data_IF_133621555434
#
_entry.id   IF_133621555434
#
_cell.length_a   1.000
_cell.length_b   1.000
_cell.length_c   1.000
_cell.angle_alpha   90.00
_cell.angle_beta   90.00
_cell.angle_gamma   90.00
#
_symmetry.space_group_name_H-M   'P 1'
#
loop_
_entity.id
_entity.type
_entity.pdbx_description
1 polymer ?
#
# COMPACT_ATOMS: atom_id res chain seq x y z
N UNK A 1 -17.61 -8.08 -34.30
CA UNK A 1 -18.69 -8.84 -32.78
C UNK A 1 -17.36 -9.91 -32.53
N UNK A 2 -16.89 -9.48 -31.42
CA UNK A 2 -16.28 -10.28 -30.75
C UNK A 2 -16.86 -11.37 -30.11
N UNK A 3 -17.17 -12.90 -30.32
CA UNK A 3 -17.57 -13.87 -30.24
C UNK A 3 -16.98 -14.38 -28.47
N UNK A 4 -17.21 -14.18 -27.23
CA UNK A 4 -16.67 -14.93 -26.32
C UNK A 4 -17.52 -16.32 -25.83
N UNK A 5 -16.93 -17.21 -25.87
CA UNK A 5 -17.68 -18.45 -25.55
C UNK A 5 -17.74 -18.00 -24.13
N UNK A 6 -18.83 -17.91 -23.54
CA UNK A 6 -19.34 -18.14 -21.96
C UNK A 6 -18.72 -18.84 -21.29
N UNK A 7 -18.84 -20.03 -21.40
CA UNK A 7 -18.55 -21.08 -21.10
C UNK A 7 -17.20 -21.89 -20.49
N UNK A 8 -15.69 -21.31 -22.04
CA UNK A 8 -14.97 -21.10 -21.71
C UNK A 8 -14.19 -20.00 -20.44
N UNK A 9 -14.91 -19.23 -21.00
CA UNK A 9 -14.33 -18.41 -19.47
C UNK A 9 -14.99 -18.26 -18.40
N UNK A 10 -15.58 -18.96 -18.16
CA UNK A 10 -16.60 -19.19 -16.83
C UNK A 10 -15.69 -20.80 -16.34
N UNK A 11 -15.12 -21.17 -17.06
CA UNK A 11 -14.67 -22.95 -16.80
C UNK A 11 -13.07 -22.20 -16.38
N UNK A 12 -12.37 -21.22 -16.73
CA UNK A 12 -11.31 -20.45 -16.99
C UNK A 12 -11.05 -20.09 -15.46
N UNK A 13 -12.33 -19.05 -15.27
CA UNK A 13 -12.06 -18.45 -14.01
C UNK A 13 -12.58 -19.45 -12.84
N UNK A 14 -13.36 -20.41 -13.17
CA UNK A 14 -13.22 -21.87 -11.85
C UNK A 14 -12.40 -22.47 -11.61
N UNK A 15 -11.28 -22.76 -12.11
CA UNK A 15 -9.79 -23.49 -12.93
C UNK A 15 -9.17 -22.68 -12.03
N UNK A 16 -9.21 -21.08 -12.18
CA UNK A 16 -8.29 -20.31 -10.64
C UNK A 16 -9.29 -20.73 -9.76
N UNK A 17 -8.79 -21.19 -8.70
CA UNK A 17 -8.94 -21.30 -7.76
C UNK A 17 -8.51 -20.15 -6.76
N UNK A 18 -9.53 -19.21 -6.44
CA UNK A 18 -9.25 -18.35 -5.86
C UNK A 18 -9.70 -18.63 -5.01
N UNK A 19 -8.60 -18.69 -3.80
CA UNK A 19 -8.78 -19.29 -2.40
C UNK A 19 -9.38 -18.09 -1.84
N UNK A 20 -10.73 -17.90 -1.51
CA UNK A 20 -11.02 -16.67 -0.77
C UNK A 20 -10.24 -16.54 0.45
N UNK A 21 -9.57 -15.31 0.91
CA UNK A 21 -9.10 -14.81 2.44
C UNK A 21 -10.02 -14.98 3.07
N UNK A 22 -10.30 -15.66 4.00
CA UNK A 22 -11.29 -16.04 5.24
C UNK A 22 -10.12 -15.51 6.34
N UNK A 23 -10.66 -14.50 7.06
CA UNK A 23 -10.32 -14.62 8.12
C UNK A 23 -11.58 -14.51 9.35
N UNK A 24 -11.30 -15.26 10.37
CA UNK A 24 -12.91 -14.72 11.61
C UNK A 24 -12.95 -12.81 11.56
N UNK A 25 -12.18 -12.55 11.60
CA UNK A 25 -12.01 -11.21 12.83
C UNK A 25 -11.63 -10.51 11.63
N UNK A 26 -11.67 -9.27 11.59
CA UNK A 26 -11.87 -8.17 10.81
C UNK A 26 -11.25 -6.97 11.47
N UNK A 27 -10.34 -5.92 10.95
CA UNK A 27 -10.27 -4.60 11.42
C UNK A 27 -9.41 -3.81 10.49
N UNK A 28 -10.06 -2.59 10.49
CA UNK A 28 -9.62 -1.67 9.42
C UNK A 28 -9.19 -0.23 9.57
N UNK A 29 -7.84 0.27 9.31
CA UNK A 29 -7.40 1.61 9.99
C UNK A 29 -7.33 2.34 8.54
N UNK A 30 -8.10 3.63 8.67
CA UNK A 30 -7.94 4.55 7.13
C UNK A 30 -7.42 5.88 7.88
N UNK A 31 -6.65 6.56 7.22
CA UNK A 31 -6.08 8.30 6.99
C UNK A 31 -6.45 8.59 6.14
N UNK A 32 -7.40 9.11 6.22
CA UNK A 32 -8.35 9.84 4.87
C UNK A 32 -7.75 11.56 4.53
N UNK A 33 -7.10 11.68 3.33
CA UNK A 33 -6.64 12.94 3.01
C UNK A 33 -5.58 13.65 3.96
N UNK A 34 -4.83 12.86 4.72
CA UNK A 34 -3.98 13.17 5.45
C UNK A 34 -2.11 12.84 4.63
N UNK A 35 -2.08 13.01 3.36
CA UNK A 35 -1.08 12.93 3.04
C UNK A 35 -0.59 13.82 1.82
N UNK A 36 -0.50 14.87 1.69
CA UNK A 36 -0.51 15.75 0.66
C UNK A 36 1.05 15.44 -0.15
N UNK A 37 1.04 14.84 -1.57
CA UNK A 37 2.01 14.74 -2.04
C UNK A 37 1.88 15.05 -3.46
N UNK A 38 3.38 15.50 -4.43
CA UNK A 38 3.03 15.93 -5.68
C UNK A 38 4.25 14.35 -6.16
N UNK A 39 3.92 13.89 -7.37
CA UNK A 39 4.89 13.17 -7.87
C UNK A 39 4.49 12.96 -9.71
N UNK A 40 5.13 12.79 -10.00
CA UNK A 40 5.34 12.36 -12.17
C UNK A 40 4.80 10.55 -12.30
N UNK A 41 3.94 10.26 -12.94
CA UNK A 41 4.86 9.07 -14.08
C UNK A 41 5.80 9.57 -15.39
N UNK A 42 6.96 9.21 -15.23
CA UNK A 42 7.55 9.68 -15.75
C UNK A 42 7.63 8.79 -17.27
N UNK A 43 7.52 7.81 -17.34
CA UNK A 43 7.16 6.98 -18.47
C UNK A 43 5.44 6.98 -19.13
N UNK A 44 4.45 7.95 -18.45
CA UNK A 44 2.98 8.12 -18.87
C UNK A 44 3.50 8.92 -20.25
N UNK A 45 2.85 8.60 -21.48
CA UNK A 45 2.14 9.02 -22.39
C UNK A 45 0.94 9.79 -22.71
N UNK A 46 0.78 10.37 -21.48
CA UNK A 46 -0.11 11.27 -20.88
C UNK A 46 0.32 12.12 -20.13
N UNK A 47 -0.69 13.35 -19.90
CA UNK A 47 -0.79 14.58 -18.63
C UNK A 47 -0.03 13.92 -16.96
N UNK A 48 -0.05 12.57 -16.97
CA UNK A 48 0.83 12.01 -15.77
C UNK A 48 2.08 12.29 -15.65
N UNK A 49 2.54 12.73 -16.97
CA UNK A 49 4.24 12.74 -16.78
C UNK A 49 4.63 13.65 -16.17
N UNK A 50 3.52 14.65 -15.82
CA UNK A 50 3.83 16.19 -15.70
C UNK A 50 3.76 15.88 -14.19
N UNK A 51 4.34 16.77 -13.43
CA UNK A 51 4.13 16.84 -11.55
C UNK A 51 2.73 17.31 -11.38
N UNK A 52 2.01 16.54 -10.57
CA UNK A 52 0.34 16.57 -10.18
C UNK A 52 0.60 16.31 -9.05
N UNK A 53 -0.17 17.10 -7.93
CA UNK A 53 -0.41 16.50 -6.77
C UNK A 53 -1.64 15.98 -6.55
N UNK A 54 -1.81 14.97 -5.14
CA UNK A 54 -3.13 14.89 -4.69
C UNK A 54 -2.81 15.03 -3.25
N UNK A 55 -4.59 14.62 -2.05
CA UNK A 55 -3.67 14.76 -0.85
C UNK A 55 -4.26 12.70 -0.89
N UNK A 56 -3.39 11.82 -0.58
CA UNK A 56 -3.53 10.89 -0.28
C UNK A 56 -4.45 10.16 0.68
N UNK A 57 -4.58 9.35 0.58
CA UNK A 57 -5.87 8.36 1.61
C UNK A 57 -4.88 7.07 1.66
N UNK A 58 -4.60 6.73 2.80
CA UNK A 58 -4.30 4.86 2.86
C UNK A 58 -4.99 4.21 3.90
N UNK A 59 -5.54 2.65 3.54
CA UNK A 59 -6.23 2.41 4.28
C UNK A 59 -5.79 0.92 4.46
N UNK A 60 -5.55 0.34 5.72
CA UNK A 60 -4.96 -1.12 6.29
C UNK A 60 -5.97 -2.00 6.65
N UNK A 61 -5.92 -3.21 6.38
CA UNK A 61 -6.84 -3.75 6.64
C UNK A 61 -6.36 -5.26 7.20
N UNK A 62 -6.63 -5.54 8.70
CA UNK A 62 -5.79 -6.56 9.24
C UNK A 62 -7.04 -7.54 9.30
N UNK A 63 -6.33 -8.99 9.61
CA UNK A 63 -6.96 -9.96 9.86
C UNK A 63 -6.35 -10.82 10.51
N UNK A 64 -7.11 -11.90 11.28
CA UNK A 64 -6.75 -12.58 12.51
C UNK A 64 -7.79 -13.92 12.89
N UNK A 65 -8.02 -15.23 12.91
CA UNK A 65 -8.91 -15.67 13.55
C UNK A 65 -8.63 -16.45 14.62
N UNK A 66 -8.01 -15.49 15.88
CA UNK A 66 -7.63 -15.32 17.19
C UNK A 66 -7.44 -13.89 17.60
N UNK A 67 -8.58 -13.65 18.61
CA UNK A 67 -8.85 -12.64 18.67
C UNK A 67 -7.69 -12.03 20.14
N UNK A 68 -7.22 -11.29 20.49
CA UNK A 68 -6.20 -11.46 21.69
C UNK A 68 -6.99 -10.80 23.01
N UNK A 69 -6.34 -11.15 24.14
CA UNK A 69 -6.84 -11.12 25.53
C UNK A 69 -8.27 -10.17 25.98
N UNK A 70 -8.15 -8.78 25.15
CA UNK A 70 -9.04 -7.78 24.64
C UNK A 70 -9.97 -7.91 24.17
N UNK A 71 -10.42 -9.51 22.96
CA UNK A 71 -11.12 -9.41 22.10
C UNK A 71 -10.65 -8.17 21.09
N UNK A 72 -9.44 -7.77 21.11
CA UNK A 72 -9.37 -7.20 19.55
C UNK A 72 -8.51 -8.07 18.68
N UNK A 73 -8.59 -7.81 17.00
CA UNK A 73 -8.23 -8.44 16.06
C UNK A 73 -6.83 -7.91 15.99
N UNK A 74 -7.02 -6.05 15.86
CA UNK A 74 -5.66 -5.15 16.15
C UNK A 74 -5.58 -3.87 17.20
N UNK A 75 -4.59 -3.77 17.58
CA UNK A 75 -4.64 -2.73 18.91
C UNK A 75 -4.31 -1.01 17.91
N UNK A 76 -4.98 -0.47 18.04
CA UNK A 76 -5.91 0.79 17.34
C UNK A 76 -4.69 1.60 17.88
N UNK A 77 -4.28 2.18 19.35
CA UNK A 77 -3.11 2.51 19.70
C UNK A 77 -1.79 2.16 19.42
N UNK A 78 -1.60 1.28 18.66
CA UNK A 78 -0.14 0.54 18.40
C UNK A 78 -0.43 1.03 16.64
N UNK A 79 -1.33 1.86 16.33
CA UNK A 79 -1.13 2.57 14.65
C UNK A 79 -0.50 3.95 14.78
N UNK A 80 -0.24 4.48 15.65
CA UNK A 80 0.10 5.71 15.94
C UNK A 80 1.31 6.03 15.35
N UNK A 81 2.50 4.86 15.29
CA UNK A 81 3.57 4.85 15.19
C UNK A 81 3.41 4.61 13.35
N UNK A 82 2.71 3.88 13.13
CA UNK A 82 2.37 3.75 11.62
C UNK A 82 2.34 5.13 10.91
N UNK A 83 1.21 5.78 11.59
CA UNK A 83 1.16 7.25 11.11
C UNK A 83 2.07 8.19 10.64
N UNK A 84 2.99 7.98 11.99
CA UNK A 84 3.85 9.21 12.13
C UNK A 84 4.99 8.70 11.09
N UNK A 85 5.67 7.40 10.45
CA UNK A 85 6.19 6.56 9.76
C UNK A 85 5.26 7.16 8.39
N UNK A 86 4.14 6.75 8.07
CA UNK A 86 3.64 7.48 7.06
C UNK A 86 3.67 9.54 7.07
N UNK A 87 3.40 9.90 7.95
CA UNK A 87 3.65 11.30 7.61
C UNK A 87 5.06 11.85 6.76
N UNK A 88 6.03 11.20 8.00
CA UNK A 88 7.49 11.17 7.67
C UNK A 88 8.34 10.85 5.87
N UNK A 89 7.03 9.91 5.59
CA UNK A 89 7.65 9.72 4.08
C UNK A 89 6.67 10.46 3.10
N UNK A 90 5.40 10.99 3.49
CA UNK A 90 4.46 11.38 2.41
C UNK A 90 3.61 12.44 2.81
N UNK A 91 4.33 13.04 4.02
CA UNK A 91 3.41 14.44 4.04
C UNK A 91 4.52 15.50 3.85
N UNK A 92 3.48 16.38 2.60
CA UNK A 92 4.02 17.64 2.52
C UNK A 92 5.79 17.33 1.16
N UNK A 93 5.66 16.11 0.47
CA UNK A 93 6.46 15.50 0.03
C UNK A 93 6.41 15.26 -1.15
N UNK A 94 7.31 15.64 -2.15
CA UNK A 94 7.53 15.22 -3.29
C UNK A 94 8.17 13.57 -3.73
N UNK A 95 7.36 12.90 -4.49
CA UNK A 95 7.55 11.18 -4.44
C UNK A 95 8.25 11.19 -5.69
N UNK A 96 9.25 10.87 -5.83
CA UNK A 96 10.44 10.54 -6.77
C UNK A 96 11.03 9.08 -7.57
N UNK A 97 10.37 8.54 -8.31
CA UNK A 97 10.87 7.21 -9.23
C UNK A 97 12.57 7.16 -8.55
N UNK A 98 13.25 6.07 -8.67
CA UNK A 98 14.60 6.14 -8.67
C UNK A 98 15.14 6.26 -9.98
N UNK A 99 14.43 5.51 -11.07
CA UNK A 99 14.74 5.12 -12.38
C UNK A 99 14.13 6.47 -13.34
N UNK A 100 13.86 7.81 -12.43
CA UNK A 100 13.47 8.98 -13.09
C UNK A 100 14.60 9.57 -13.59
N UNK A 101 14.38 9.95 -15.38
CA UNK A 101 15.68 10.41 -15.70
C UNK A 101 15.88 12.07 -14.89
N UNK A 102 15.00 12.78 -14.69
CA UNK A 102 15.49 14.02 -13.52
C UNK A 102 15.64 14.05 -12.31
N UNK A 103 16.44 12.89 -11.68
CA UNK A 103 16.10 12.71 -10.00
C UNK A 103 17.38 13.76 -10.07
N UNK A 104 18.25 14.01 -10.02
CA UNK A 104 19.58 15.20 -10.01
C UNK A 104 18.93 16.11 -10.19
N UNK A 105 17.51 16.89 -11.08
CA UNK A 105 17.00 17.98 -10.88
C UNK A 105 16.11 18.01 -9.69
N UNK A 106 15.57 16.98 -9.30
CA UNK A 106 14.56 16.81 -8.04
C UNK A 106 15.91 17.25 -7.18
N UNK A 107 16.47 16.18 -6.50
CA UNK A 107 17.83 16.54 -5.57
C UNK A 107 17.98 18.34 -5.58
N UNK A 108 18.54 18.62 -6.82
CA UNK A 108 19.00 20.25 -6.39
C UNK A 108 17.76 20.93 -5.65
N UNK A 109 16.36 20.56 -6.22
CA UNK A 109 15.22 21.42 -5.49
C UNK A 109 15.41 21.14 -4.01
N UNK A 110 14.98 19.82 -3.37
CA UNK A 110 15.83 19.42 -2.15
C UNK A 110 17.21 20.02 -1.72
N UNK A 111 18.29 20.24 -2.07
CA UNK A 111 19.76 20.85 -1.56
C UNK A 111 19.15 22.48 -1.23
N UNK A 112 17.96 22.98 -2.13
CA UNK A 112 17.62 24.59 -1.83
C UNK A 112 16.85 24.35 -1.11
N UNK A 113 15.83 23.76 -0.49
CA UNK A 113 15.26 23.86 0.53
C UNK A 113 13.78 24.18 -0.15
N UNK A 114 13.06 23.54 -1.29
CA UNK A 114 12.20 23.95 -2.24
C UNK A 114 10.89 22.47 -1.98
N UNK A 115 11.95 21.52 -1.68
CA UNK A 115 11.10 20.19 -1.99
C UNK A 115 12.02 19.39 -0.75
N UNK A 116 10.68 18.67 -0.38
CA UNK A 116 11.15 17.19 0.63
C UNK A 116 11.10 15.88 -0.31
N UNK A 117 12.16 15.09 -0.68
CA UNK A 117 12.19 14.01 -1.58
C UNK A 117 11.70 12.73 -0.64
N UNK A 118 11.00 12.16 -1.33
CA UNK A 118 10.42 10.34 -0.80
C UNK A 118 11.23 9.84 -2.24
N UNK A 119 12.30 9.29 -2.56
CA UNK A 119 12.64 8.44 -3.68
C UNK A 119 12.07 7.01 -3.66
N UNK A 120 11.57 6.23 -4.39
CA UNK A 120 10.63 5.44 -4.63
C UNK A 120 11.06 4.41 -5.09
N UNK A 121 11.51 3.07 -5.73
CA UNK A 121 11.53 2.21 -6.72
C UNK A 121 9.99 2.02 -7.52
N UNK A 122 9.19 2.58 -6.88
CA UNK A 122 7.96 2.39 -8.13
C UNK A 122 7.02 3.66 -7.18
N UNK A 123 5.97 4.24 -8.16
CA UNK A 123 5.06 5.32 -7.91
C UNK A 123 3.67 4.80 -8.55
N UNK A 124 2.83 5.40 -7.43
CA UNK A 124 1.07 5.27 -8.27
C UNK A 124 0.86 4.70 -6.89
N UNK A 125 -0.65 4.73 -7.07
CA UNK A 125 -1.21 3.36 -6.40
C UNK A 125 -1.01 2.45 -5.79
N UNK A 126 -0.94 1.29 -7.17
CA UNK A 126 -0.44 0.15 -6.98
C UNK A 126 0.41 -0.11 -6.37
N UNK A 127 2.00 0.69 -6.72
CA UNK A 127 3.31 0.59 -6.21
C UNK A 127 3.39 0.75 -4.82
N UNK A 128 2.94 1.93 -4.35
CA UNK A 128 2.56 2.42 -3.05
C UNK A 128 1.97 1.77 -2.12
N UNK A 129 0.63 1.09 -2.55
CA UNK A 129 -0.14 -0.43 -2.09
C UNK A 129 1.19 -1.76 -2.16
N UNK A 130 2.07 -1.91 -2.76
CA UNK A 130 2.20 -3.33 -3.00
C UNK A 130 3.61 -2.86 -1.84
N UNK A 131 4.11 -1.73 -1.69
CA UNK A 131 5.50 -1.10 -1.31
C UNK A 131 4.78 -1.39 0.83
N UNK A 132 3.86 -0.91 0.93
CA UNK A 132 2.83 -0.35 2.40
C UNK A 132 2.68 -1.72 2.60
N UNK A 133 2.15 -3.12 1.71
CA UNK A 133 1.67 -3.66 2.11
C UNK A 133 2.71 -4.76 2.56
N UNK A 134 3.82 -4.71 2.01
CA UNK A 134 5.39 -5.63 2.28
C UNK A 134 5.84 -4.80 3.86
N UNK A 135 5.77 -3.75 3.92
CA UNK A 135 6.49 -3.10 5.13
C UNK A 135 5.69 -3.38 6.25
N UNK A 136 4.62 -2.84 5.96
CA UNK A 136 3.63 -3.15 7.28
C UNK A 136 3.62 -4.64 8.20
N UNK A 137 3.66 -5.81 6.86
CA UNK A 137 3.61 -7.08 7.52
C UNK A 137 4.92 -8.00 7.34
N UNK A 138 5.96 -7.82 6.87
CA UNK A 138 7.57 -7.68 6.84
C UNK A 138 8.33 -7.00 7.63
N UNK A 139 8.09 -5.76 8.32
CA UNK A 139 8.62 -4.54 8.92
C UNK A 139 7.45 -4.11 10.35
N UNK A 140 6.67 -3.46 10.14
CA UNK A 140 5.83 -2.85 11.34
C UNK A 140 5.07 -3.90 12.24
N UNK A 141 4.47 -5.28 11.66
CA UNK A 141 4.09 -5.78 12.75
C UNK A 141 4.99 -6.36 14.32
N UNK A 142 6.28 -7.00 12.75
CA UNK A 142 6.57 -7.91 13.86
C UNK A 142 7.97 -6.98 15.23
N UNK A 143 8.02 -5.65 14.34
CA UNK A 143 9.39 -4.75 15.19
C UNK A 143 7.94 -4.40 16.17
N UNK A 144 6.74 -3.66 15.79
CA UNK A 144 6.08 -3.03 16.94
C UNK A 144 5.18 -4.24 17.81
N UNK A 145 4.65 -5.11 17.69
CA UNK A 145 3.85 -5.78 17.66
C UNK A 145 4.40 -7.46 18.84
N UNK A 146 6.22 -7.72 17.54
CA UNK A 146 6.25 -8.86 18.13
C UNK A 146 5.68 -9.81 17.79
N UNK A 147 6.77 -11.27 17.62
CA UNK A 147 6.82 -12.13 17.03
C UNK A 147 5.70 -12.59 16.88
N UNK A 148 4.92 -12.84 18.00
CA UNK A 148 3.49 -13.47 18.88
C UNK A 148 2.60 -12.90 18.07
N UNK A 149 2.28 -11.45 18.26
CA UNK A 149 0.87 -10.80 16.86
C UNK A 149 1.71 -10.81 15.54
N UNK A 150 2.96 -11.19 15.41
CA UNK A 150 3.18 -11.38 14.06
C UNK A 150 2.13 -12.60 13.13
N UNK A 151 2.34 -13.55 14.14
CA UNK A 151 2.30 -14.88 13.96
C UNK A 151 0.60 -15.14 13.83
N UNK A 152 -0.24 -13.98 14.64
CA UNK A 152 -1.50 -14.14 14.92
C UNK A 152 -2.33 -13.03 13.95
N UNK A 153 -1.74 -11.42 13.71
CA UNK A 153 -2.35 -10.85 12.93
C UNK A 153 -1.68 -10.74 11.28
N UNK A 154 -2.34 -10.38 10.38
CA UNK A 154 -1.91 -10.19 8.97
C UNK A 154 -2.38 -9.17 8.40
N UNK A 155 -1.66 -7.60 8.18
CA UNK A 155 -2.41 -6.95 7.13
C UNK A 155 -2.55 -7.74 5.95
N UNK A 156 -3.99 -8.03 5.59
CA UNK A 156 -4.52 -9.00 4.23
C UNK A 156 -4.86 -7.71 2.74
N UNK A 157 -4.52 -6.92 3.21
CA UNK A 157 -4.77 -5.69 2.16
C UNK A 157 -4.47 -3.92 2.30
N UNK A 158 -3.91 -3.51 1.80
CA UNK A 158 -3.65 -2.00 1.88
C UNK A 158 -4.19 -1.42 0.53
N UNK A 159 -5.36 -0.27 0.95
CA UNK A 159 -5.62 0.47 -0.20
C UNK A 159 -5.04 1.86 -0.33
N UNK A 160 -4.43 2.69 -1.45
CA UNK A 160 -4.36 3.78 -1.69
C UNK A 160 -4.67 4.30 -2.85
N UNK A 161 -5.30 5.66 -2.43
CA UNK A 161 -6.16 6.26 -2.79
C UNK A 161 -5.77 7.79 -3.34
N UNK A 162 -5.72 8.31 -4.43
CA UNK A 162 -5.55 9.68 -4.84
C UNK A 162 -6.47 10.23 -4.74
N UNK A 163 -7.94 10.15 -4.98
CA UNK A 163 -9.25 10.54 -5.64
C UNK A 163 -10.48 10.02 -4.65
N UNK A 164 -11.30 10.48 -4.31
CA UNK A 164 -12.63 9.70 -4.45
C UNK A 164 -12.73 8.70 -5.12
N UNK A 165 -12.06 9.00 -6.36
CA UNK A 165 -12.58 7.96 -7.63
C UNK A 165 -11.70 6.89 -7.92
N UNK A 166 -10.67 7.34 -7.62
CA UNK A 166 -9.29 6.28 -8.04
C UNK A 166 -8.38 6.02 -6.76
N UNK A 167 -8.62 4.52 -6.94
CA UNK A 167 -7.29 3.96 -5.93
C UNK A 167 -6.83 2.33 -6.40
N UNK A 168 -6.10 2.25 -5.53
CA UNK A 168 -5.57 0.79 -6.76
C UNK A 168 -5.11 0.27 -4.62
N UNK A 169 -4.98 -1.02 -4.85
CA UNK A 169 -5.09 -1.88 -3.52
C UNK A 169 -4.35 -3.28 -3.99
N UNK A 170 -2.91 -3.72 -2.72
CA UNK A 170 -2.60 -4.77 -2.93
C UNK A 170 -3.60 -5.60 -1.88
N UNK A 171 -3.54 -6.97 -2.18
CA UNK A 171 -4.22 -8.05 -1.54
C UNK A 171 -3.28 -8.97 -0.99
N UNK A 172 -3.43 -9.84 -0.10
CA UNK A 172 -2.58 -10.84 0.00
C UNK A 172 -2.67 -11.80 1.11
N UNK A 173 -2.73 -13.21 1.26
CA UNK A 173 -2.31 -14.06 2.37
C UNK A 173 -1.24 -14.35 2.86
N UNK A 174 -1.15 -14.57 4.10
CA UNK A 174 0.04 -15.17 4.89
C UNK A 174 0.93 -16.38 4.17
N UNK A 175 -0.22 -17.08 3.89
CA UNK A 175 0.14 -18.39 3.33
C UNK A 175 0.53 -18.64 1.75
N UNK A 176 0.32 -17.07 0.87
CA UNK A 176 0.36 -16.99 -0.61
C UNK A 176 1.73 -16.09 0.10
N UNK A 177 2.34 -15.87 0.35
CA UNK A 177 3.81 -14.50 0.65
C UNK A 177 4.42 -15.55 1.58
N UNK A 178 5.02 -16.51 1.02
CA UNK A 178 6.43 -17.05 2.10
C UNK A 178 6.85 -16.28 1.88
N UNK A 179 7.51 -15.78 0.43
CA UNK A 179 8.76 -14.97 -0.19
C UNK A 179 9.16 -13.84 0.84
N UNK A 180 7.98 -12.69 1.42
CA UNK A 180 8.22 -11.72 1.91
C UNK A 180 9.11 -11.84 3.86
N UNK A 181 9.47 -13.39 4.10
CA UNK A 181 10.78 -13.88 4.93
C UNK A 181 11.42 -14.37 4.37
N UNK A 182 11.22 -14.33 3.42
CA UNK A 182 12.98 -14.98 2.73
C UNK A 182 13.72 -13.76 2.04
#
# INVERSE_FOLDING_TARGET
MIYYNETEVIRSINEQQVRPVTYKFTSTKEYVDQFPVAYRQWKADSHCNLIHGYSFSMKFYFGTNDLDVRNWAADYGGLKELKEVLQSQFDHTLLVAEDDPELETYKLLESKNMAKLTILPRLGCEGLADMLYKYVNGVYIPDMWGPEEARRLWCYRVEVRETQSNMAFREGHREWNEDLFA
#
